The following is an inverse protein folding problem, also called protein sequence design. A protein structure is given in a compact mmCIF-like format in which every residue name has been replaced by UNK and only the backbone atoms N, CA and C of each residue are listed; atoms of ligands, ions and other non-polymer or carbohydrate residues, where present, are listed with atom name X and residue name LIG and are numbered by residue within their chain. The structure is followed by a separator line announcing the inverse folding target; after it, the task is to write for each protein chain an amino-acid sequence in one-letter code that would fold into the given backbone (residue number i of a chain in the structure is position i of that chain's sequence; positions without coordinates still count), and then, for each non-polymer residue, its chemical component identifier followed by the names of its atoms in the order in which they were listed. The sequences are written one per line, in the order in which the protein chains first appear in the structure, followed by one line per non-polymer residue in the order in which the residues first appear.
data_IF_847189437065
#
_entry.id   IF_847189437065
#
_cell.length_a   1.000
_cell.length_b   1.000
_cell.length_c   1.000
_cell.angle_alpha   90.00
_cell.angle_beta   90.00
_cell.angle_gamma   90.00
#
_symmetry.space_group_name_H-M   'P 1'
#
loop_
_entity.id
_entity.type
_entity.pdbx_description
1 polymer ?
#
# COMPACT_ATOMS: atom_id res chain seq x y z
N UNK A 1 -3.78 11.02 21.45
CA UNK A 1 -3.75 10.10 20.68
C UNK A 1 -3.61 9.85 19.33
N UNK A 2 -2.52 9.06 19.17
CA UNK A 2 -1.62 9.60 17.97
C UNK A 2 -2.09 9.20 16.49
N UNK A 3 -1.88 10.85 16.04
CA UNK A 3 -2.36 11.11 14.46
C UNK A 3 -1.78 10.23 13.50
N UNK A 4 -0.42 9.54 13.62
CA UNK A 4 -0.20 8.25 12.68
C UNK A 4 -1.06 6.95 12.75
N UNK A 5 -1.59 6.80 14.32
CA UNK A 5 -2.05 5.29 14.23
C UNK A 5 -3.59 5.95 13.24
N UNK A 6 -4.10 7.11 13.55
CA UNK A 6 -5.32 7.51 12.90
C UNK A 6 -5.24 7.11 10.94
N UNK A 7 -3.60 8.08 11.08
CA UNK A 7 -3.53 7.88 9.25
C UNK A 7 -3.24 6.11 8.88
N UNK A 8 -2.71 5.50 9.52
CA UNK A 8 -2.26 3.75 9.45
C UNK A 8 -3.90 2.84 9.36
N UNK A 9 -4.80 3.47 9.93
CA UNK A 9 -5.86 2.69 9.66
C UNK A 9 -6.84 3.23 8.46
N UNK A 10 -6.75 4.86 8.25
CA UNK A 10 -7.23 5.02 6.97
C UNK A 10 -7.29 4.48 5.83
N UNK A 11 -5.44 4.31 5.93
CA UNK A 11 -4.41 3.73 5.36
C UNK A 11 -5.14 1.87 4.80
N UNK A 12 -5.25 1.51 6.03
CA UNK A 12 -5.10 0.02 5.96
C UNK A 12 -6.72 -0.26 5.11
N UNK A 13 -7.73 0.51 5.65
CA UNK A 13 -9.34 0.37 5.55
C UNK A 13 -9.30 0.53 3.90
N UNK A 14 -8.36 1.82 3.25
CA UNK A 14 -8.28 2.17 1.63
C UNK A 14 -8.14 1.18 0.84
N UNK A 15 -6.98 0.72 1.75
CA UNK A 15 -6.35 -0.60 0.87
C UNK A 15 -7.54 -1.65 0.86
N UNK A 16 -8.09 -2.40 1.99
CA UNK A 16 -9.21 -2.89 1.99
C UNK A 16 -9.86 -3.20 0.93
N UNK A 17 -10.99 -1.57 0.79
CA UNK A 17 -11.73 -1.30 0.21
C UNK A 17 -11.42 -1.77 -1.78
N UNK A 18 -10.29 -0.60 -1.59
CA UNK A 18 -10.07 -1.00 -3.36
C UNK A 18 -9.59 -2.53 -3.60
N UNK A 19 -9.11 -3.35 -2.46
CA UNK A 19 -8.67 -4.67 -3.00
C UNK A 19 -10.23 -5.49 -3.43
N UNK A 20 -11.04 -5.61 -2.57
CA UNK A 20 -12.63 -6.04 -2.65
C UNK A 20 -12.82 -4.87 -4.25
N UNK A 21 -12.70 -3.90 -4.02
CA UNK A 21 -13.36 -3.05 -5.44
C UNK A 21 -12.41 -4.01 -7.17
N UNK A 22 -11.41 -4.07 -6.84
CA UNK A 22 -10.53 -4.89 -8.13
C UNK A 22 -10.44 -6.38 -7.89
N UNK A 23 -11.07 -6.79 -6.69
CA UNK A 23 -11.62 -8.16 -6.78
C UNK A 23 -12.85 -8.38 -7.80
N UNK A 24 -13.25 -7.87 -8.26
CA UNK A 24 -14.63 -7.47 -9.14
C UNK A 24 -14.27 -7.93 -10.42
N UNK A 25 -13.50 -7.05 -10.86
CA UNK A 25 -12.97 -6.64 -12.42
C UNK A 25 -12.59 -8.21 -12.87
N UNK A 26 -11.77 -8.73 -11.89
CA UNK A 26 -11.17 -10.10 -11.92
C UNK A 26 -11.98 -11.36 -12.40
N UNK A 27 -13.82 -11.32 -11.98
CA UNK A 27 -14.29 -12.48 -12.52
C UNK A 27 -15.06 -11.93 -13.83
N UNK A 28 -14.59 -10.94 -14.65
CA UNK A 28 -15.12 -10.58 -15.41
C UNK A 28 -13.60 -10.55 -16.91
N UNK A 29 -12.41 -10.48 -16.67
CA UNK A 29 -11.26 -10.66 -17.34
C UNK A 29 -11.17 -12.31 -17.94
N UNK A 30 -11.30 -12.20 -18.86
CA UNK A 30 -10.59 -14.13 -19.48
C UNK A 30 -9.14 -14.34 -19.44
N UNK A 31 -8.45 -14.09 -17.96
CA UNK A 31 -7.80 -14.19 -17.66
C UNK A 31 -7.41 -15.48 -16.58
N UNK A 32 -6.56 -15.70 -16.31
CA UNK A 32 -5.82 -17.01 -15.45
C UNK A 32 -6.28 -16.48 -14.44
N UNK A 33 -7.84 -16.96 -13.62
CA UNK A 33 -8.17 -16.70 -12.34
C UNK A 33 -7.55 -17.09 -11.49
N UNK A 34 -6.34 -18.28 -10.90
CA UNK A 34 -5.43 -18.88 -10.45
C UNK A 34 -4.78 -17.42 -10.26
N UNK A 35 -3.99 -17.09 -11.57
CA UNK A 35 -2.62 -16.33 -11.76
C UNK A 35 -3.47 -14.51 -11.19
N UNK A 36 -4.45 -14.25 -11.19
CA UNK A 36 -4.94 -13.27 -10.98
C UNK A 36 -5.29 -13.48 -9.88
N UNK A 37 -5.94 -13.65 -8.59
CA UNK A 37 -6.12 -13.98 -7.57
C UNK A 37 -4.71 -13.70 -6.87
N UNK A 38 -3.76 -15.03 -7.11
CA UNK A 38 -2.44 -14.84 -6.29
C UNK A 38 -2.05 -13.82 -6.58
N UNK A 39 -1.84 -12.91 -7.56
CA UNK A 39 -1.03 -11.79 -7.85
C UNK A 39 -1.70 -10.36 -7.14
N UNK A 40 -2.93 -10.94 -7.22
CA UNK A 40 -3.64 -9.35 -7.08
C UNK A 40 -3.58 -9.42 -5.09
N UNK A 41 -3.96 -10.80 -4.48
CA UNK A 41 -3.60 -11.28 -3.09
C UNK A 41 -2.32 -10.88 -2.49
N UNK A 42 -1.31 -11.58 -3.66
CA UNK A 42 0.14 -10.94 -3.10
C UNK A 42 0.57 -9.29 -3.29
N UNK A 43 -0.42 -8.42 -4.10
CA UNK A 43 0.24 -7.20 -4.00
C UNK A 43 -0.72 -6.44 -3.01
N UNK A 44 -1.86 -6.70 -2.76
CA UNK A 44 -2.59 -6.52 -1.29
C UNK A 44 -1.70 -6.50 0.19
N UNK A 45 -1.10 -7.64 0.29
CA UNK A 45 -0.07 -8.38 1.39
C UNK A 45 0.73 -6.95 1.15
N UNK A 46 1.74 -6.82 0.05
CA UNK A 46 2.83 -6.44 -0.11
C UNK A 46 2.01 -4.54 0.48
N UNK A 47 1.18 -3.77 0.02
CA UNK A 47 0.04 -2.74 0.39
C UNK A 47 0.36 -2.38 1.85
N UNK A 48 -0.22 -3.86 2.29
CA UNK A 48 -0.35 -3.72 4.12
C UNK A 48 1.32 -3.86 4.63
N UNK A 49 2.08 -4.22 4.11
CA UNK A 49 3.59 -4.12 4.79
C UNK A 49 4.28 -2.78 4.34
N UNK A 50 4.07 -1.94 3.56
CA UNK A 50 4.42 -1.00 3.07
C UNK A 50 3.77 0.19 3.60
N UNK A 51 2.61 0.26 4.22
CA UNK A 51 1.87 0.89 4.56
C UNK A 51 2.32 0.95 6.39
N UNK A 52 2.47 -0.46 6.51
CA UNK A 52 3.12 -0.82 7.78
C UNK A 52 4.69 0.17 8.31
N UNK A 53 5.44 -0.42 7.66
CA UNK A 53 6.77 0.91 7.40
C UNK A 53 6.67 2.33 7.30
N UNK A 54 5.24 2.23 6.47
CA UNK A 54 5.12 4.05 6.68
C UNK A 54 4.23 4.32 7.88
N UNK A 55 3.84 3.65 8.78
CA UNK A 55 3.20 3.94 10.05
C UNK A 55 4.79 4.05 11.17
N UNK A 56 5.48 2.97 11.34
CA UNK A 56 6.43 2.80 11.90
C UNK A 56 7.82 4.35 11.44
N UNK A 57 7.61 4.62 10.45
CA UNK A 57 8.67 6.03 10.36
C UNK A 57 7.80 7.13 10.64
N UNK A 58 6.73 7.45 11.08
CA UNK A 58 5.84 8.25 11.04
C UNK A 58 6.08 8.40 12.54
N UNK A 59 5.83 7.51 13.17
CA UNK A 59 6.26 7.65 14.82
C UNK A 59 7.59 7.69 15.00
N UNK A 60 8.68 7.47 14.46
CA UNK A 60 10.03 7.92 14.30
C UNK A 60 10.10 9.23 14.04
N UNK A 61 10.00 9.80 13.00
CA UNK A 61 10.07 11.19 12.69
C UNK A 61 9.48 12.27 13.68
N UNK A 62 8.19 11.99 14.38
CA UNK A 62 7.48 13.00 15.30
C UNK A 62 8.60 12.63 16.48
N UNK A 63 10.04 11.82 16.98
CA UNK A 63 10.61 12.39 17.47
C UNK A 63 12.11 12.91 17.37
N UNK A 64 12.25 13.52 15.94
CA UNK A 64 13.34 13.62 15.35
C UNK A 64 13.37 15.42 14.95
N UNK A 65 14.41 15.88 15.36
CA UNK A 65 14.51 17.68 14.51
C UNK A 65 14.08 17.94 13.10
N UNK A 66 13.84 19.00 12.65
CA UNK A 66 13.17 18.89 11.71
C UNK A 66 14.69 19.04 10.35
N UNK A 67 15.72 19.11 10.90
CA UNK A 67 16.95 18.87 9.61
C UNK A 67 17.19 16.98 9.62
N UNK A 68 16.57 16.27 10.90
CA UNK A 68 16.57 14.96 10.91
C UNK A 68 15.29 14.79 10.00
N UNK A 69 14.14 15.15 10.05
CA UNK A 69 12.75 14.85 9.36
C UNK A 69 13.21 14.90 7.81
N UNK A 70 13.60 15.23 7.23
CA UNK A 70 13.92 15.28 5.96
C UNK A 70 15.04 13.97 5.56
N UNK A 71 15.96 13.57 5.98
CA UNK A 71 16.65 12.76 5.76
C UNK A 71 16.24 11.22 6.16
N UNK A 72 14.82 11.46 7.12
CA UNK A 72 14.11 10.67 7.25
C UNK A 72 12.95 9.97 6.14
N UNK A 73 12.19 11.50 5.83
CA UNK A 73 11.50 11.15 4.60
C UNK A 73 12.37 10.44 3.49
N UNK A 74 13.35 10.85 3.21
CA UNK A 74 14.22 10.48 1.99
C UNK A 74 14.58 8.55 2.29
N UNK A 75 14.92 8.01 3.08
CA UNK A 75 15.24 6.84 4.13
C UNK A 75 14.01 6.32 3.44
N UNK A 76 12.60 6.18 3.86
CA UNK A 76 11.08 5.85 3.45
C UNK A 76 11.46 5.79 2.09
N UNK A 77 11.58 6.88 1.71
CA UNK A 77 11.47 6.55 0.22
C UNK A 77 12.13 5.40 -0.56
N UNK A 78 13.15 5.21 -0.15
CA UNK A 78 14.36 4.28 -0.37
C UNK A 78 13.70 3.25 -0.02
N UNK A 79 13.33 2.78 1.42
CA UNK A 79 12.72 1.45 1.79
C UNK A 79 11.10 1.05 0.87
N UNK A 80 10.76 2.00 0.31
CA UNK A 80 9.60 1.70 -0.39
C UNK A 80 9.60 1.66 -1.73
N UNK A 81 10.91 2.30 -2.28
CA UNK A 81 11.43 1.65 -3.63
C UNK A 81 11.98 0.04 -3.81
N UNK A 82 12.68 0.42 -2.53
CA UNK A 82 13.17 -0.89 -2.28
C UNK A 82 12.53 -2.66 -2.49
N UNK A 83 11.00 -2.45 -0.84
CA UNK A 83 10.25 -3.05 -1.56
C UNK A 83 9.19 -3.48 -2.68
N UNK A 84 9.10 -2.38 -3.66
CA UNK A 84 8.45 -2.51 -4.80
C UNK A 84 9.46 -3.33 -5.73
N UNK A 85 10.49 -2.93 -5.82
CA UNK A 85 11.74 -3.87 -6.70
C UNK A 85 11.07 -5.51 -5.94
N UNK A 86 11.60 -5.82 -4.67
CA UNK A 86 11.33 -6.91 -4.40
C UNK A 86 10.02 -7.67 -4.51
N UNK A 87 9.13 -7.09 -4.49
CA UNK A 87 8.28 -7.39 -4.94
C UNK A 87 7.58 -7.94 -6.80
N UNK A 88 8.37 -7.20 -7.03
CA UNK A 88 8.60 -7.01 -8.59
C UNK A 88 9.55 -8.57 -8.87
N UNK A 89 10.17 -8.59 -8.12
CA UNK A 89 11.55 -9.57 -8.54
C UNK A 89 10.58 -10.81 -7.97
N UNK A 90 9.69 -11.18 -6.86
CA UNK A 90 9.49 -12.29 -6.87
C UNK A 90 8.21 -12.67 -7.36
N UNK A 91 7.51 -11.66 -7.93
CA UNK A 91 6.17 -11.38 -8.91
C UNK A 91 6.92 -12.05 -10.50
N UNK A 92 7.78 -11.96 -10.53
CA UNK A 92 8.42 -12.56 -12.16
C UNK A 92 9.18 -13.77 -11.74
N UNK A 93 9.47 -14.25 -10.89
CA UNK A 93 9.92 -15.16 -10.19
C UNK A 93 9.18 -16.58 -10.16
N UNK A 94 8.16 -15.96 -10.27
CA UNK A 94 6.85 -17.08 -9.71
C UNK A 94 6.24 -16.69 -11.04
N UNK A 95 6.17 -17.66 -11.69
CA UNK A 95 5.40 -18.08 -13.20
C UNK A 95 3.33 -18.10 -13.21
N UNK A 96 3.38 -18.53 -12.09
CA UNK A 96 1.86 -18.19 -11.72
C UNK A 96 1.15 -17.05 -11.69
N UNK A 97 1.98 -16.24 -11.10
CA UNK A 97 1.51 -14.81 -10.69
C UNK A 97 1.37 -13.96 -11.78
N UNK A 98 0.54 -13.45 -11.79
CA UNK A 98 -0.03 -12.33 -13.42
C UNK A 98 1.02 -11.02 -12.59
N UNK A 99 1.69 -10.50 -13.03
CA UNK A 99 2.39 -8.82 -12.41
C UNK A 99 1.59 -7.64 -13.07
N UNK A 100 0.69 -7.88 -13.89
CA UNK A 100 0.11 -6.67 -13.98
C UNK A 100 -0.78 -6.82 -12.55
N UNK A 101 -1.00 -7.51 -12.07
CA UNK A 101 -1.98 -8.22 -11.18
C UNK A 101 -1.44 -7.69 -9.81
N UNK A 102 -0.33 -7.61 -9.56
CA UNK A 102 0.33 -7.29 -9.04
C UNK A 102 0.92 -6.02 -8.70
N UNK A 103 1.18 -5.23 -9.32
CA UNK A 103 1.08 -3.83 -9.95
C UNK A 103 -0.09 -3.16 -9.46
N UNK A 104 -1.16 -3.65 -10.04
CA UNK A 104 -3.06 -3.19 -9.42
C UNK A 104 -2.73 -3.11 -7.99
N UNK A 105 -2.76 -4.21 -7.11
CA UNK A 105 -2.83 -4.70 -5.67
C UNK A 105 -1.57 -3.55 -5.02
N UNK A 106 -0.96 -3.39 -5.69
CA UNK A 106 0.52 -1.93 -5.17
C UNK A 106 -0.22 -0.91 -5.46
N UNK A 107 -1.00 -0.67 -6.61
CA UNK A 107 -1.55 0.52 -6.46
C UNK A 107 -2.86 0.58 -5.72
N UNK A 108 -3.35 -0.29 -5.45
CA UNK A 108 -4.41 0.12 -4.63
C UNK A 108 -4.45 1.02 -2.98
N UNK A 109 -2.79 0.64 -2.91
CA UNK A 109 -1.82 1.70 -1.56
C UNK A 109 -2.14 3.34 -1.80
N UNK A 110 -1.37 3.18 -3.55
CA UNK A 110 -1.36 4.57 -3.64
C UNK A 110 -2.97 5.38 -4.11
N UNK A 111 -3.51 4.31 -3.98
CA UNK A 111 -5.46 5.07 -4.64
C UNK A 111 -5.85 5.16 -2.90
N UNK A 112 -5.53 4.44 -2.09
CA UNK A 112 -6.13 4.46 -0.88
C UNK A 112 -5.41 5.61 -0.10
N UNK A 113 -3.91 6.14 -0.50
CA UNK A 113 -3.00 7.49 0.10
C UNK A 113 -3.98 8.58 -0.41
N UNK A 114 -4.45 8.67 -1.51
CA UNK A 114 -4.98 9.44 -2.74
C UNK A 114 -6.51 10.02 -1.59
N UNK A 115 -7.27 9.10 -1.44
CA UNK A 115 -8.29 8.98 -0.70
C UNK A 115 -8.21 9.36 1.09
N UNK A 116 -7.00 9.22 1.51
CA UNK A 116 -6.78 9.91 2.53
C UNK A 116 -7.00 11.31 3.08
N UNK A 117 -6.50 12.38 2.41
CA UNK A 117 -6.99 13.85 2.17
C UNK A 117 -8.81 14.29 2.66
N UNK A 118 -8.92 13.25 1.51
CA UNK A 118 -10.43 12.78 1.50
C UNK A 118 -11.09 12.57 2.87
N UNK A 119 -10.57 11.28 3.39
CA UNK A 119 -11.40 10.39 4.54
C UNK A 119 -10.59 11.14 5.88
N UNK A 120 -10.08 11.74 5.75
CA UNK A 120 -9.18 12.95 6.88
C UNK A 120 -10.42 14.22 7.01
N UNK A 121 -11.17 14.55 5.91
CA UNK A 121 -12.11 15.30 5.77
C UNK A 121 -13.45 15.05 6.46
N UNK A 122 -13.73 13.66 6.37
CA UNK A 122 -14.44 13.30 6.51
C UNK A 122 -14.82 12.73 7.98
N UNK A 123 -13.59 12.27 8.53
CA UNK A 123 -13.25 11.77 9.88
C UNK A 123 -13.14 12.96 10.80
N UNK A 124 -12.61 13.79 10.54
CA UNK A 124 -12.28 15.39 11.40
C UNK A 124 -13.47 15.74 11.24
N UNK A 125 -14.51 15.55 10.97
CA UNK A 125 -16.05 16.47 10.87
C UNK A 125 -16.52 15.51 11.95
N UNK A 126 -16.16 14.84 13.11
CA UNK A 126 -17.12 14.30 13.75
C UNK A 126 -16.13 14.41 15.41
#
# INVERSE_FOLDING_TARGET
MNEGKKTFQELLIGIAVFAILFFIPGLFLKVDKLAYYLGLGLGTLVSVLLTFSMYSTIEKSLYMDEKSAVSYTKRNAIFRLMLIIVVLLVAVYINSINVITVILGVLCLKLSAYMQPLTHKLLSKK
#
